data_IF_748568285770
#
_entry.id   IF_748568285770
#
_cell.length_a   1.000
_cell.length_b   1.000
_cell.length_c   1.000
_cell.angle_alpha   90.00
_cell.angle_beta   90.00
_cell.angle_gamma   90.00
#
_symmetry.space_group_name_H-M   'P 1'
#
loop_
_entity.id
_entity.type
_entity.pdbx_description
1 polymer ?
#
# COMPACT_ATOMS: atom_id res chain seq x y z
N UNK A 1 10.76 13.98 10.21
CA UNK A 1 10.92 12.96 8.81
C UNK A 1 10.16 14.49 8.05
N UNK A 2 10.38 14.97 6.90
CA UNK A 2 9.19 16.21 6.26
C UNK A 2 8.42 15.16 5.28
N UNK A 3 7.48 15.14 5.04
CA UNK A 3 6.98 14.12 4.23
C UNK A 3 7.12 14.97 2.46
N UNK A 4 7.33 13.86 2.09
CA UNK A 4 8.21 14.33 0.58
C UNK A 4 6.82 14.33 -0.44
N UNK A 5 7.12 15.08 -0.92
CA UNK A 5 6.09 15.67 -2.51
C UNK A 5 5.27 14.31 -2.81
N UNK A 6 3.81 14.06 -2.89
CA UNK A 6 3.36 13.03 -3.31
C UNK A 6 2.97 12.93 -4.22
N UNK A 7 3.44 14.15 -5.45
CA UNK A 7 2.91 14.08 -6.54
C UNK A 7 4.31 13.69 -7.46
N UNK A 8 5.21 13.69 -6.93
CA UNK A 8 6.51 12.58 -7.53
C UNK A 8 6.62 11.89 -7.81
N UNK A 9 6.17 10.91 -9.06
CA UNK A 9 6.45 9.74 -9.08
C UNK A 9 7.82 8.93 -8.69
N UNK A 10 8.87 9.53 -9.80
CA UNK A 10 9.90 9.30 -9.30
C UNK A 10 10.59 9.21 -7.63
N UNK A 11 9.78 9.68 -6.46
CA UNK A 11 10.14 9.68 -4.90
C UNK A 11 9.90 8.31 -4.47
N UNK A 12 8.31 7.83 -5.02
CA UNK A 12 7.07 6.91 -4.61
C UNK A 12 8.32 5.66 -4.65
N UNK A 13 7.18 4.70 -3.61
CA UNK A 13 8.04 4.06 -2.89
C UNK A 13 7.31 3.38 -1.94
N UNK A 14 8.24 2.18 -1.41
CA UNK A 14 7.74 1.89 0.21
C UNK A 14 8.72 2.70 1.14
N UNK A 15 7.86 3.15 1.95
CA UNK A 15 8.75 4.08 3.43
C UNK A 15 8.17 4.12 4.69
N UNK A 16 8.83 3.56 5.60
CA UNK A 16 8.56 3.96 6.92
C UNK A 16 8.17 5.24 7.31
N UNK A 17 7.31 5.45 7.73
CA UNK A 17 7.06 6.65 8.65
C UNK A 17 6.56 6.63 10.03
N UNK A 18 7.32 7.97 10.97
CA UNK A 18 6.91 7.24 12.18
C UNK A 18 6.03 8.49 12.41
N UNK A 19 5.11 9.24 11.71
CA UNK A 19 4.45 10.72 11.90
C UNK A 19 2.71 9.69 11.85
N UNK A 20 1.52 10.70 11.85
CA UNK A 20 0.31 10.43 11.96
C UNK A 20 -0.07 10.05 10.63
N UNK A 21 -0.83 9.01 10.61
CA UNK A 21 -1.34 8.94 9.25
C UNK A 21 -1.95 9.78 8.81
N UNK A 22 -2.57 10.60 9.09
CA UNK A 22 -3.41 11.58 8.70
C UNK A 22 -2.75 13.02 8.16
N UNK A 23 -1.20 12.96 8.37
CA UNK A 23 -0.69 13.96 7.72
C UNK A 23 -0.88 13.30 6.15
N UNK A 24 -0.03 12.26 6.08
CA UNK A 24 -0.17 11.15 4.82
C UNK A 24 -1.40 11.74 3.97
N UNK A 25 -2.60 11.27 4.61
CA UNK A 25 -3.90 11.35 4.10
C UNK A 25 -3.90 13.18 3.78
N UNK A 26 -3.35 13.80 3.95
CA UNK A 26 -3.69 14.90 3.92
C UNK A 26 -2.85 15.76 2.90
N UNK A 27 -1.49 15.07 2.77
CA UNK A 27 -0.80 15.50 2.11
C UNK A 27 -1.12 14.18 -0.13
N UNK A 28 -1.47 13.06 0.66
CA UNK A 28 -1.92 12.41 -0.85
C UNK A 28 -3.39 13.72 -1.49
N UNK A 29 -3.99 14.20 -0.72
CA UNK A 29 -5.13 15.00 -1.20
C UNK A 29 -4.92 15.98 -1.84
N UNK A 30 -4.18 16.63 -0.94
CA UNK A 30 -3.04 17.40 -2.05
C UNK A 30 -2.36 17.43 -3.05
N UNK A 31 -1.94 16.59 -3.14
CA UNK A 31 -1.33 15.50 -4.34
C UNK A 31 -2.50 14.88 -5.46
N UNK A 32 -3.67 14.80 -4.81
CA UNK A 32 -5.01 14.46 -5.38
C UNK A 32 -4.82 13.07 -5.88
N UNK A 33 -4.03 12.10 -4.94
CA UNK A 33 -3.52 11.04 -5.04
C UNK A 33 -4.99 9.90 -3.92
N UNK A 34 -5.88 9.01 -4.97
CA UNK A 34 -6.27 8.00 -4.37
C UNK A 34 -5.31 7.59 -2.53
N UNK A 35 -5.83 7.56 -1.54
CA UNK A 35 -5.45 7.21 -0.41
C UNK A 35 -6.06 6.23 0.80
N UNK A 36 -5.31 5.25 1.02
CA UNK A 36 -6.20 4.10 1.25
C UNK A 36 -5.56 4.01 2.67
N UNK A 37 -6.32 3.26 3.71
CA UNK A 37 -5.73 2.92 5.67
C UNK A 37 -6.15 2.05 5.59
N UNK A 38 -4.96 1.04 5.53
CA UNK A 38 -4.96 -0.47 5.72
C UNK A 38 -4.81 -0.83 7.31
N UNK A 39 -5.60 -1.12 8.60
CA UNK A 39 -5.19 -1.08 9.67
C UNK A 39 -5.35 -2.96 10.01
N UNK A 40 -3.90 -3.25 10.92
CA UNK A 40 -3.54 -4.56 10.84
C UNK A 40 -3.59 -4.67 12.80
N UNK A 41 -3.89 -3.75 13.06
CA UNK A 41 -3.93 -4.14 14.64
C UNK A 41 -4.58 -5.30 15.80
N UNK A 42 -5.41 -6.23 14.38
CA UNK A 42 -5.89 -7.68 15.02
C UNK A 42 -5.65 -8.90 13.66
N UNK A 43 -4.64 -8.31 13.28
CA UNK A 43 -4.54 -9.29 12.03
C UNK A 43 -3.58 -10.46 12.35
N UNK A 44 -4.35 -11.33 12.36
CA UNK A 44 -3.73 -12.70 12.52
C UNK A 44 -3.14 -13.62 11.04
N UNK A 45 -2.06 -13.96 10.87
CA UNK A 45 -1.70 -14.69 9.46
C UNK A 45 -1.57 -14.40 8.30
N UNK A 46 -1.39 -14.90 7.07
CA UNK A 46 -1.70 -14.61 6.43
C UNK A 46 -2.75 -14.21 5.23
N UNK A 47 -4.15 -15.39 6.31
CA UNK A 47 -5.56 -15.39 5.44
C UNK A 47 -6.10 -13.87 5.55
N UNK A 48 -6.18 -13.95 7.19
CA UNK A 48 -6.04 -12.47 7.62
C UNK A 48 -5.59 -10.88 7.11
N UNK A 49 -4.63 -11.33 6.75
CA UNK A 49 -3.71 -10.13 5.89
C UNK A 49 -4.47 -9.83 4.83
N UNK A 50 -4.76 -10.72 3.89
CA UNK A 50 -5.13 -10.91 2.13
C UNK A 50 -6.58 -10.51 2.67
N UNK A 51 -6.91 -10.60 3.56
CA UNK A 51 -9.00 -9.94 3.69
C UNK A 51 -8.65 -8.98 4.38
N UNK A 52 -7.80 -8.63 4.86
CA UNK A 52 -7.55 -6.97 5.56
C UNK A 52 -7.04 -5.84 4.02
N UNK A 53 -6.37 -6.99 3.27
CA UNK A 53 -6.08 -6.04 2.26
C UNK A 53 -7.10 -5.44 1.30
N UNK A 54 -7.45 -7.12 0.97
CA UNK A 54 -8.77 -7.00 -0.08
C UNK A 54 -9.52 -5.83 0.16
N UNK A 55 -10.04 -5.59 1.62
CA UNK A 55 -10.98 -4.57 2.02
C UNK A 55 -10.44 -2.89 2.18
N UNK A 56 -9.27 -3.24 2.52
CA UNK A 56 -8.53 -1.89 2.89
C UNK A 56 -7.40 -1.40 1.58
N UNK A 57 -7.70 -1.59 0.55
CA UNK A 57 -7.32 -1.18 -0.73
C UNK A 57 -8.20 -1.04 -1.97
N UNK A 58 -9.25 -1.99 -1.33
CA UNK A 58 -10.91 -1.91 -2.05
C UNK A 58 -10.82 -2.88 -3.37
N UNK A 59 -9.85 -3.95 -3.39
CA UNK A 59 -9.65 -4.92 -4.57
C UNK A 59 -10.68 -5.17 -5.14
N UNK A 60 -10.70 -5.71 -6.43
CA UNK A 60 -11.99 -6.33 -7.02
C UNK A 60 -12.38 -7.38 -6.00
N UNK A 61 -13.94 -7.50 -6.62
CA UNK A 61 -14.56 -8.99 -5.84
C UNK A 61 -13.88 -9.87 -6.02
N UNK A 62 -13.25 -10.65 -7.37
CA UNK A 62 -13.03 -11.32 -7.98
C UNK A 62 -11.34 -11.54 -6.99
N UNK A 63 -11.07 -10.74 -6.49
CA UNK A 63 -9.55 -11.24 -5.74
C UNK A 63 -9.53 -12.43 -4.99
N UNK A 64 -8.37 -13.16 -5.10
CA UNK A 64 -8.06 -14.19 -5.02
C UNK A 64 -7.40 -14.48 -3.95
N UNK A 65 -7.32 -13.75 -2.91
CA UNK A 65 -6.95 -13.88 -1.57
C UNK A 65 -5.57 -14.51 -1.33
N UNK A 66 -4.80 -14.44 -2.23
CA UNK A 66 -3.62 -14.63 -1.85
C UNK A 66 -2.13 -14.21 -2.51
N UNK A 67 -1.02 -14.24 -2.96
CA UNK A 67 0.14 -13.44 -3.04
C UNK A 67 0.03 -12.72 -4.84
N UNK A 68 0.12 -14.09 -5.16
CA UNK A 68 0.12 -13.94 -6.58
C UNK A 68 -0.94 -13.09 -7.73
N UNK A 69 -1.89 -13.09 -6.95
CA UNK A 69 -3.12 -12.34 -6.84
C UNK A 69 -3.16 -11.30 -6.15
N UNK A 70 -2.77 -10.61 -5.36
CA UNK A 70 -2.12 -9.56 -4.65
C UNK A 70 -1.39 -8.93 -5.83
N UNK A 71 -0.28 -9.12 -6.27
CA UNK A 71 0.41 -8.61 -7.34
C UNK A 71 -0.18 -8.35 -8.27
N UNK A 72 -1.08 -8.98 -9.20
CA UNK A 72 -1.57 -8.96 -9.84
C UNK A 72 -2.56 -7.81 -10.33
N UNK A 73 -3.27 -7.63 -8.79
CA UNK A 73 -3.88 -6.64 -8.72
C UNK A 73 -3.27 -5.19 -8.30
N UNK A 74 -2.44 -5.34 -7.64
CA UNK A 74 -1.41 -3.78 -7.61
C UNK A 74 -0.99 -3.61 -8.97
N UNK A 75 -0.67 -4.30 -10.07
CA UNK A 75 -0.53 -3.50 -11.34
C UNK A 75 -1.46 -3.50 -12.49
N UNK A 76 -2.62 -4.21 -12.35
CA UNK A 76 -3.79 -3.47 -13.29
C UNK A 76 -4.49 -2.52 -12.97
N UNK A 77 -4.16 -1.80 -11.33
CA UNK A 77 -4.52 -0.07 -11.52
C UNK A 77 -6.43 0.31 -11.45
N UNK A 78 -7.54 -0.51 -11.44
CA UNK A 78 -8.16 -0.80 -11.69
C UNK A 78 -9.02 0.59 -10.12
N UNK A 79 -8.33 0.23 -8.89
CA UNK A 79 -8.03 0.66 -7.63
C UNK A 79 -7.24 2.09 -7.40
N UNK A 80 -6.73 2.39 -8.03
CA UNK A 80 -5.04 2.77 -8.11
C UNK A 80 -5.78 4.71 -7.89
N UNK A 81 -6.63 4.62 -8.74
CA UNK A 81 -6.99 6.49 -9.27
C UNK A 81 -6.75 6.62 -10.27
N UNK A 82 -7.33 8.14 -10.64
CA UNK A 82 -6.47 8.45 -11.89
C UNK A 82 -5.20 9.12 -11.37
N UNK A 83 -4.88 9.71 -10.52
CA UNK A 83 -3.47 10.67 -10.63
C UNK A 83 -2.63 9.78 -9.28
N UNK A 84 -2.69 8.26 -9.18
CA UNK A 84 -2.16 7.20 -8.38
C UNK A 84 -2.69 7.59 -6.80
N UNK A 85 -1.58 6.80 -5.89
CA UNK A 85 -2.07 6.44 -4.71
C UNK A 85 -1.22 6.42 -3.65
N UNK A 86 -1.61 7.02 -2.54
CA UNK A 86 -0.73 6.62 -0.91
C UNK A 86 -1.81 4.99 -0.20
N UNK A 87 -1.04 4.31 0.25
CA UNK A 87 -1.49 3.42 0.88
C UNK A 87 -0.69 3.67 2.11
N UNK A 88 -1.46 3.54 3.40
CA UNK A 88 -0.53 3.82 4.79
C UNK A 88 -1.20 2.06 5.52
N UNK A 89 0.15 1.66 6.00
CA UNK A 89 -0.01 0.37 7.13
C UNK A 89 -0.05 1.05 8.07
N UNK A 90 -1.32 1.32 9.56
CA UNK A 90 -1.60 1.27 10.50
C UNK A 90 -1.40 -0.03 11.42
N UNK A 91 -0.45 -0.02 12.36
CA UNK A 91 -0.70 -1.04 13.59
C UNK A 91 0.31 -2.03 12.99
N UNK A 92 1.18 -2.18 11.80
CA UNK A 92 1.67 -3.25 11.56
C UNK A 92 2.85 -3.84 12.04
N UNK A 93 3.34 -3.05 13.28
CA UNK A 93 4.84 -3.58 13.94
C UNK A 93 4.64 -5.22 14.74
N UNK A 94 2.99 -5.28 14.91
CA UNK A 94 2.84 -6.63 15.59
C UNK A 94 3.01 -7.57 14.55
N UNK A 95 2.58 -7.39 13.73
CA UNK A 95 2.23 -8.65 12.52
C UNK A 95 3.27 -8.60 11.89
N UNK A 96 4.20 -7.67 11.57
CA UNK A 96 5.64 -7.85 11.15
C UNK A 96 6.70 -8.71 11.97
N UNK A 97 6.53 -8.01 13.35
CA UNK A 97 7.50 -8.93 14.19
C UNK A 97 6.49 -10.43 13.93
N UNK A 98 5.45 -11.05 14.08
CA UNK A 98 4.76 -12.13 14.54
C UNK A 98 4.65 -13.09 13.38
N UNK A 99 5.21 -12.55 12.12
CA UNK A 99 4.73 -13.16 10.80
C UNK A 99 5.71 -12.68 9.93
N UNK A 100 7.05 -12.65 9.82
CA UNK A 100 7.95 -11.90 8.97
C UNK A 100 8.47 -12.14 7.90
N UNK A 101 8.23 -13.93 7.18
CA UNK A 101 8.58 -14.11 6.15
C UNK A 101 7.15 -13.47 5.32
N UNK A 102 5.93 -13.84 5.72
CA UNK A 102 4.50 -13.11 5.29
C UNK A 102 4.49 -11.23 4.65
N UNK A 103 5.10 -10.61 6.12
CA UNK A 103 6.14 -9.47 5.64
C UNK A 103 6.29 -8.48 4.88
N UNK A 104 7.96 -10.20 4.64
CA UNK A 104 9.46 -9.36 3.40
C UNK A 104 8.28 -9.60 2.10
N UNK A 105 7.74 -10.73 2.11
CA UNK A 105 7.15 -11.42 0.82
C UNK A 105 5.86 -9.69 0.44
N UNK A 106 5.32 -9.04 1.61
CA UNK A 106 4.56 -8.43 1.07
C UNK A 106 5.35 -7.01 1.12
N UNK A 107 5.99 -6.61 1.92
CA UNK A 107 7.10 -5.55 1.01
C UNK A 107 7.85 -5.73 -0.31
N UNK A 108 8.15 -6.96 -0.36
CA UNK A 108 8.62 -7.02 -1.77
C UNK A 108 7.84 -7.17 -3.09
N UNK A 109 6.97 -7.20 -2.90
CA UNK A 109 5.25 -7.11 -4.26
C UNK A 109 4.64 -5.65 -3.81
N UNK A 110 4.86 -5.04 -2.72
CA UNK A 110 4.60 -3.27 -2.79
C UNK A 110 5.27 -2.81 -3.21
N UNK A 111 7.01 -2.80 -3.12
CA UNK A 111 8.27 -2.34 -3.74
C UNK A 111 8.20 -2.78 -5.49
N UNK A 112 8.00 -3.61 -5.63
CA UNK A 112 7.88 -4.10 -7.28
C UNK A 112 6.70 -3.48 -7.98
N UNK A 113 5.23 -3.26 -6.90
CA UNK A 113 4.38 -2.97 -7.73
C UNK A 113 4.69 -1.23 -8.00
N UNK A 114 5.75 -0.55 -6.91
CA UNK A 114 5.84 0.83 -6.82
C UNK A 114 6.87 1.20 -7.91
N UNK A 115 7.68 0.30 -8.24
CA UNK A 115 8.76 0.28 -9.50
C UNK A 115 8.09 0.19 -11.01
N UNK A 116 7.09 -0.76 -10.98
CA UNK A 116 6.37 -0.70 -12.16
C UNK A 116 5.28 0.38 -12.32
N UNK A 117 4.75 1.44 -11.12
CA UNK A 117 3.95 2.40 -11.90
C UNK A 117 4.89 3.71 -11.56
N UNK A 118 6.24 3.69 -11.09
CA UNK A 118 7.00 5.03 -11.37
C UNK A 118 7.56 5.01 -12.86
N UNK A 119 7.69 3.61 -13.61
CA UNK A 119 7.70 3.46 -14.95
C UNK A 119 6.82 4.33 -15.91
N UNK A 120 5.61 4.39 -15.42
CA UNK A 120 4.54 4.16 -15.80
C UNK A 120 3.99 5.89 -15.23
N UNK A 121 5.19 6.76 -14.69
CA UNK A 121 5.07 8.02 -13.91
C UNK A 121 3.61 8.33 -13.11
N UNK A 122 3.11 7.39 -12.86
CA UNK A 122 2.25 7.15 -11.42
C UNK A 122 2.22 7.12 -10.22
N UNK A 123 2.53 8.27 -9.14
CA UNK A 123 2.86 7.69 -7.88
C UNK A 123 2.11 6.71 -7.15
N UNK A 124 2.51 5.91 -6.36
CA UNK A 124 2.74 4.84 -5.85
C UNK A 124 3.06 4.47 -4.59
N UNK A 125 2.59 5.26 -3.35
CA UNK A 125 3.30 5.35 -2.05
C UNK A 125 2.51 4.18 -0.97
N UNK A 126 3.54 3.78 -0.39
CA UNK A 126 3.28 2.98 0.40
C UNK A 126 4.06 2.86 2.07
#
# INVERSE_FOLDING_TARGET
MKIPDLAVAADAGVRDWPGAPESIKAAATAAKLHCCIVDLHSVGGKSQLMDTLGKGLKLPEHFGNNWDALADCLEDGEWLGDHGIAIVFRHAAAYRRSYRVDWDTLSDILAEAAEYWQERHKPFWV
#
